data_IF_318078259844
#
_entry.id   IF_318078259844
#
_cell.length_a   1.000
_cell.length_b   1.000
_cell.length_c   1.000
_cell.angle_alpha   90.00
_cell.angle_beta   90.00
_cell.angle_gamma   90.00
#
_symmetry.space_group_name_H-M   'P 1'
#
loop_
_entity.id
_entity.type
_entity.pdbx_description
1 polymer ?
#
# COMPACT_ATOMS: atom_id res chain seq x y z
N UNK A 1 -6.56 10.55 11.39
CA UNK A 1 -5.46 10.64 12.20
C UNK A 1 -5.22 11.34 13.64
N UNK A 2 -4.76 10.81 14.99
CA UNK A 2 -4.62 11.96 15.62
C UNK A 2 -3.74 11.46 16.65
N UNK A 3 -2.64 12.34 16.91
CA UNK A 3 -1.43 12.40 18.23
C UNK A 3 -1.97 12.07 19.66
N UNK A 4 -1.32 10.91 19.85
CA UNK A 4 -1.87 10.44 21.39
C UNK A 4 -0.85 10.73 22.42
N UNK A 5 0.44 11.25 22.04
CA UNK A 5 1.76 10.88 22.54
C UNK A 5 2.55 11.91 21.93
N UNK A 6 3.90 12.09 22.44
CA UNK A 6 5.21 12.63 21.72
C UNK A 6 5.48 11.43 20.59
N UNK A 7 5.46 10.28 20.92
CA UNK A 7 5.48 9.55 19.65
C UNK A 7 4.58 8.53 19.40
N UNK A 8 3.36 8.21 19.58
CA UNK A 8 2.15 7.71 19.37
C UNK A 8 1.03 8.54 18.54
N UNK A 9 0.75 7.96 17.71
CA UNK A 9 -1.11 7.91 16.70
C UNK A 9 -1.38 7.26 16.85
N UNK A 10 -3.09 7.25 16.71
CA UNK A 10 -4.11 6.63 16.05
C UNK A 10 -4.98 7.11 15.11
N UNK A 11 -4.85 6.18 13.84
CA UNK A 11 -5.50 5.86 12.74
C UNK A 11 -6.79 5.63 12.87
N UNK A 12 -8.14 6.25 12.59
CA UNK A 12 -9.21 5.72 13.29
C UNK A 12 -10.48 6.17 12.47
N UNK A 13 -11.46 5.21 11.89
CA UNK A 13 -12.58 5.48 11.28
C UNK A 13 -13.10 4.28 10.64
N UNK A 14 -14.63 4.45 9.67
CA UNK A 14 -15.25 3.13 9.20
C UNK A 14 -14.57 2.52 8.40
N UNK A 15 -13.62 2.76 7.93
CA UNK A 15 -12.86 2.47 6.48
C UNK A 15 -11.12 2.31 6.74
N UNK A 16 -10.96 1.70 8.65
CA UNK A 16 -9.60 1.83 9.13
C UNK A 16 -9.98 -0.17 9.49
N UNK A 17 -9.18 -1.07 8.73
CA UNK A 17 -9.07 -2.31 9.18
C UNK A 17 -8.30 -3.19 9.82
N UNK A 18 -8.15 -4.10 9.77
CA UNK A 18 -7.92 -5.26 10.42
C UNK A 18 -6.12 -5.51 9.53
N UNK A 19 -6.71 -5.28 7.62
CA UNK A 19 -6.17 -6.03 6.69
C UNK A 19 -5.06 -4.52 6.53
N UNK A 20 -5.53 -2.77 6.71
CA UNK A 20 -4.45 -2.20 7.04
C UNK A 20 -3.57 -2.99 7.70
N UNK A 21 -3.66 -2.79 8.79
CA UNK A 21 -2.49 -3.14 10.54
C UNK A 21 -1.73 -3.90 9.87
N UNK A 22 -2.51 -5.19 9.08
CA UNK A 22 -1.42 -6.40 8.99
C UNK A 22 -0.38 -6.31 7.61
N UNK A 23 -0.96 -4.81 6.53
CA UNK A 23 -0.17 -4.60 5.27
C UNK A 23 1.01 -4.04 6.26
N UNK A 24 0.57 -2.72 7.04
CA UNK A 24 2.00 -2.30 7.60
C UNK A 24 3.22 -2.86 8.48
N UNK A 25 2.45 -4.04 8.84
CA UNK A 25 3.66 -4.81 9.98
C UNK A 25 3.93 -5.76 8.91
N UNK A 26 3.40 -5.97 7.98
CA UNK A 26 4.16 -6.48 6.67
C UNK A 26 5.39 -6.24 5.68
N UNK A 27 4.82 -4.78 5.50
CA UNK A 27 5.96 -3.71 5.11
C UNK A 27 6.84 -3.51 6.05
N UNK A 28 6.79 -3.38 7.21
CA UNK A 28 7.79 -2.39 8.01
C UNK A 28 8.68 -3.94 8.46
N UNK A 29 8.26 -5.31 8.44
CA UNK A 29 8.88 -6.45 8.48
C UNK A 29 10.30 -6.19 7.27
N UNK A 30 9.65 -5.72 6.12
CA UNK A 30 10.39 -6.36 5.06
C UNK A 30 10.94 -5.50 4.48
N UNK A 31 10.57 -3.94 4.74
CA UNK A 31 11.97 -2.85 3.64
C UNK A 31 12.59 -2.16 4.98
N UNK A 32 13.71 -1.94 4.82
CA UNK A 32 15.15 -1.29 4.87
C UNK A 32 14.30 0.21 5.35
N UNK A 33 14.74 0.21 6.83
CA UNK A 33 14.17 1.75 7.30
C UNK A 33 15.48 2.76 6.93
N UNK A 34 16.54 2.36 6.10
CA UNK A 34 17.57 2.94 5.99
C UNK A 34 17.44 3.73 4.53
N UNK A 35 16.08 3.01 3.51
CA UNK A 35 15.59 3.53 2.25
C UNK A 35 14.53 3.41 2.32
N UNK A 36 13.38 3.27 2.82
CA UNK A 36 11.86 4.46 3.36
C UNK A 36 11.55 3.24 4.41
N UNK A 37 11.18 4.24 5.40
CA UNK A 37 10.45 3.68 6.69
C UNK A 37 9.48 3.71 6.83
N UNK A 38 8.52 2.74 7.55
CA UNK A 38 7.49 2.31 7.78
C UNK A 38 6.79 2.31 9.18
N UNK A 39 5.85 3.35 9.55
CA UNK A 39 5.61 3.81 11.15
C UNK A 39 5.05 1.99 11.76
N UNK A 40 5.71 1.77 13.00
CA UNK A 40 5.41 0.71 13.43
C UNK A 40 4.20 0.76 14.07
N UNK A 41 3.11 -0.45 13.67
CA UNK A 41 2.01 -0.71 13.80
C UNK A 41 2.07 -1.06 14.90
N UNK A 42 1.45 -1.40 16.12
CA UNK A 42 1.96 -1.58 17.26
C UNK A 42 0.70 -3.02 17.61
N UNK A 43 -0.69 -2.02 17.46
CA UNK A 43 -2.22 -2.29 17.71
C UNK A 43 -3.23 -2.03 16.71
N UNK A 44 -3.84 -3.44 16.39
CA UNK A 44 -5.42 -2.93 15.92
C UNK A 44 -6.63 -3.28 17.04
N UNK A 45 -6.98 -2.55 17.24
CA UNK A 45 -8.44 -2.42 17.68
C UNK A 45 -10.06 -1.89 17.25
N UNK A 46 -10.84 -2.69 17.49
CA UNK A 46 -12.37 -2.37 16.82
C UNK A 46 -13.48 -2.53 18.11
N UNK A 47 -14.35 -1.22 17.79
CA UNK A 47 -15.47 -0.70 18.40
C UNK A 47 -16.04 -1.00 17.30
N UNK A 48 -17.61 -1.23 17.48
CA UNK A 48 -18.52 -0.97 16.68
C UNK A 48 -17.90 -0.75 15.19
N UNK A 49 -18.27 -0.13 14.49
CA UNK A 49 -17.83 -0.03 13.01
C UNK A 49 -16.38 0.86 12.73
N UNK A 50 -16.02 0.91 14.20
CA UNK A 50 -14.70 2.02 14.13
C UNK A 50 -13.63 1.26 14.20
N UNK A 51 -12.77 1.10 13.32
CA UNK A 51 -10.99 0.28 13.22
C UNK A 51 -10.10 1.32 13.79
N UNK A 52 -9.32 1.33 14.40
CA UNK A 52 -8.30 2.02 15.73
C UNK A 52 -7.02 1.00 15.07
N UNK A 53 -5.88 1.82 14.88
CA UNK A 53 -4.68 1.44 14.57
C UNK A 53 -3.85 2.47 15.84
N UNK A 54 -3.02 1.54 16.60
CA UNK A 54 -2.33 2.48 17.17
C UNK A 54 -1.11 2.42 16.62
N UNK A 55 -0.08 3.53 16.37
CA UNK A 55 1.10 3.32 15.52
C UNK A 55 2.26 4.55 15.47
N UNK A 56 2.92 4.29 15.41
CA UNK A 56 4.26 5.46 15.94
C UNK A 56 3.93 6.41 15.21
N UNK A 57 4.09 7.88 15.87
CA UNK A 57 3.67 9.22 15.42
C UNK A 57 5.10 9.61 14.60
N UNK A 58 4.78 9.90 13.17
CA UNK A 58 5.94 10.71 12.15
C UNK A 58 6.12 11.96 12.54
N UNK A 59 6.96 12.70 12.93
CA UNK A 59 7.37 13.88 13.22
C UNK A 59 7.94 14.68 11.97
N UNK A 60 7.14 14.83 11.40
CA UNK A 60 7.53 15.10 9.73
C UNK A 60 6.70 15.95 8.75
N UNK A 61 7.34 16.79 7.44
CA UNK A 61 6.36 17.17 6.87
C UNK A 61 5.80 15.93 5.76
N UNK A 62 4.31 16.07 5.47
CA UNK A 62 3.71 15.57 4.50
C UNK A 62 4.07 16.27 3.21
N UNK A 63 4.25 15.43 2.11
CA UNK A 63 5.10 16.15 0.86
C UNK A 63 3.47 16.56 -0.01
N UNK A 64 3.48 17.90 -0.40
CA UNK A 64 3.27 18.24 -1.23
C UNK A 64 2.97 18.04 -3.15
N UNK A 65 2.45 18.17 -3.53
CA UNK A 65 2.90 18.00 -5.71
C UNK A 65 3.82 18.79 -5.58
N UNK A 66 4.21 20.37 -4.94
CA UNK A 66 5.70 20.86 -5.72
C UNK A 66 6.68 20.19 -4.92
N UNK A 67 6.73 19.13 -3.59
CA UNK A 67 8.13 19.38 -2.91
C UNK A 67 8.05 17.53 -3.44
N UNK A 68 7.47 16.83 -3.69
CA UNK A 68 6.94 15.64 -4.38
C UNK A 68 8.02 16.11 -5.79
N UNK A 69 7.57 16.52 -6.63
CA UNK A 69 8.19 16.98 -8.14
C UNK A 69 9.74 17.02 -7.60
N UNK A 70 9.98 17.94 -6.66
CA UNK A 70 11.80 18.37 -6.49
C UNK A 70 12.24 16.54 -5.98
N UNK A 71 12.32 15.95 -5.22
CA UNK A 71 12.24 14.93 -4.46
C UNK A 71 11.99 13.57 -5.59
N UNK A 72 11.60 13.24 -7.01
CA UNK A 72 10.83 12.78 -7.97
C UNK A 72 12.44 11.63 -8.18
N UNK A 73 13.39 12.31 -8.31
CA UNK A 73 14.43 11.18 -8.55
C UNK A 73 14.60 9.63 -7.28
N UNK A 74 14.68 10.34 -6.15
CA UNK A 74 14.67 9.93 -4.35
C UNK A 74 13.71 9.09 -4.82
N UNK A 75 12.37 9.75 -4.75
CA UNK A 75 11.39 8.55 -4.64
C UNK A 75 11.03 7.74 -5.61
N UNK A 76 11.89 7.79 -7.09
CA UNK A 76 11.83 6.54 -7.75
C UNK A 76 12.67 5.51 -7.44
N UNK A 77 13.80 6.08 -7.03
CA UNK A 77 14.66 5.23 -6.11
C UNK A 77 13.84 4.13 -5.44
N UNK A 78 13.55 5.37 -3.86
CA UNK A 78 12.45 4.42 -3.54
C UNK A 78 11.71 3.22 -3.62
N UNK A 79 10.67 3.64 -4.65
CA UNK A 79 9.72 2.87 -5.35
C UNK A 79 10.47 1.74 -6.02
N UNK A 80 11.42 1.76 -6.86
CA UNK A 80 12.01 0.64 -7.22
C UNK A 80 12.76 0.14 -5.97
N UNK A 81 12.99 0.57 -5.45
CA UNK A 81 13.46 -0.79 -4.07
C UNK A 81 12.05 -1.59 -3.41
N UNK A 82 11.23 -1.30 -3.35
CA UNK A 82 9.75 -1.70 -2.89
C UNK A 82 9.10 -2.55 -3.70
N UNK A 83 9.33 -2.74 -5.21
CA UNK A 83 9.02 -3.52 -6.36
C UNK A 83 10.14 -4.70 -6.25
N UNK A 84 11.40 -4.74 -5.96
CA UNK A 84 12.59 -5.33 -5.72
C UNK A 84 11.69 -6.78 -4.93
N UNK A 85 10.91 -6.46 -3.82
CA UNK A 85 10.31 -7.20 -3.01
C UNK A 85 9.21 -8.29 -3.43
N UNK A 86 9.58 -9.49 -4.04
CA UNK A 86 8.65 -10.35 -4.90
C UNK A 86 7.83 -11.30 -4.26
N UNK A 87 6.73 -11.63 -4.90
CA UNK A 87 5.71 -12.95 -4.12
C UNK A 87 5.47 -14.12 -5.13
N UNK A 88 5.21 -15.11 -5.02
CA UNK A 88 5.08 -16.20 -5.70
C UNK A 88 3.29 -15.99 -5.74
N UNK A 89 2.42 -15.37 -5.08
CA UNK A 89 1.20 -15.35 -5.39
C UNK A 89 0.73 -13.76 -5.23
N UNK A 90 -0.19 -13.45 -6.60
CA UNK A 90 -0.76 -12.30 -6.26
C UNK A 90 -1.77 -12.38 -4.64
N UNK A 91 -1.73 -10.55 -4.23
CA UNK A 91 -2.96 -10.70 -2.94
C UNK A 91 -2.08 -9.37 -2.07
N UNK A 92 -2.85 -9.71 -1.07
CA UNK A 92 -2.85 -8.39 0.00
C UNK A 92 -1.25 -8.82 0.54
N UNK A 93 -0.81 -7.44 1.03
CA UNK A 93 0.68 -7.81 1.65
C UNK A 93 0.45 -8.88 2.98
N UNK A 94 -0.07 -8.28 3.72
CA UNK A 94 -0.51 -8.83 4.73
C UNK A 94 -1.39 -10.06 5.02
N UNK A 95 -2.02 -10.43 4.12
CA UNK A 95 -2.67 -11.64 3.64
C UNK A 95 -4.14 -11.50 3.99
N UNK A 96 -5.16 -11.84 3.69
CA UNK A 96 -7.10 -12.01 3.87
C UNK A 96 -7.03 -10.81 2.27
N UNK A 97 -8.19 -10.62 2.81
CA UNK A 97 -8.96 -9.97 1.37
C UNK A 97 -8.12 -8.63 1.11
N UNK A 98 -8.26 -8.49 -0.45
CA UNK A 98 -7.97 -6.68 -0.95
C UNK A 98 -8.75 -5.65 -0.31
N UNK A 99 -8.05 -4.29 -0.81
CA UNK A 99 -8.60 -3.51 -0.27
C UNK A 99 -7.98 -2.35 -1.52
N UNK A 100 -9.12 -1.42 -1.52
CA UNK A 100 -8.77 0.23 -2.30
C UNK A 100 -9.51 -0.65 -3.77
N UNK A 101 -8.77 0.95 -4.43
CA UNK A 101 -9.87 1.29 -5.78
C UNK A 101 -10.07 0.43 -6.76
N UNK A 102 -8.86 -0.56 -7.05
CA UNK A 102 -9.16 -1.49 -7.93
C UNK A 102 -10.13 -2.64 -7.53
N UNK A 103 -10.49 -2.59 -6.32
CA UNK A 103 -10.89 -3.69 -5.74
C UNK A 103 -12.86 -3.02 -5.66
N UNK A 104 -13.81 -4.49 -5.49
CA UNK A 104 -15.30 -4.06 -5.32
C UNK A 104 -14.73 -3.83 -3.50
N UNK A 105 -15.91 -2.38 -2.92
CA UNK A 105 -15.87 -2.26 -1.60
C UNK A 105 -16.77 -2.80 -1.12
N UNK A 106 -18.07 -4.04 -1.86
CA UNK A 106 -18.69 -5.15 -1.30
C UNK A 106 -18.05 -6.16 -1.05
N UNK A 107 -17.17 -6.90 -1.88
CA UNK A 107 -16.70 -8.06 -2.04
C UNK A 107 -15.68 -8.66 -1.56
N UNK A 108 -15.14 -9.65 -1.05
CA UNK A 108 -14.14 -9.84 -0.59
C UNK A 108 -13.36 -10.64 -1.67
N UNK A 109 -12.62 -10.05 -1.78
CA UNK A 109 -11.40 -10.46 -3.42
C UNK A 109 -10.03 -11.00 -2.46
N UNK A 110 -9.96 -12.18 -2.99
CA UNK A 110 -8.58 -13.14 -2.94
C UNK A 110 -8.39 -13.75 -4.14
N UNK A 111 -6.71 -14.08 -4.16
CA UNK A 111 -6.12 -14.83 -5.07
C UNK A 111 -5.28 -15.95 -4.89
N UNK A 112 -5.26 -17.29 -4.97
CA UNK A 112 -4.59 -18.23 -4.47
C UNK A 112 -3.40 -17.82 -5.23
N UNK A 113 -3.35 -17.75 -6.63
CA UNK A 113 -2.67 -17.75 -7.57
C UNK A 113 -2.50 -16.85 -8.94
N UNK A 114 -1.58 -16.45 -9.51
CA UNK A 114 -1.66 -15.73 -11.25
C UNK A 114 -2.71 -15.88 -12.05
N UNK A 115 -3.50 -16.76 -12.30
CA UNK A 115 -3.95 -17.52 -12.71
C UNK A 115 -5.83 -16.90 -12.40
N UNK A 116 -5.93 -17.05 -11.11
CA UNK A 116 -7.17 -16.27 -10.58
C UNK A 116 -7.19 -15.04 -10.61
N UNK A 117 -5.61 -14.05 -10.47
CA UNK A 117 -5.48 -12.48 -10.83
C UNK A 117 -6.06 -12.41 -12.65
N UNK A 118 -5.57 -13.28 -13.05
CA UNK A 118 -5.81 -13.35 -14.80
C UNK A 118 -6.99 -13.65 -14.93
N UNK A 119 -8.03 -14.04 -14.56
CA UNK A 119 -9.33 -14.88 -14.78
C UNK A 119 -10.40 -13.48 -14.12
N UNK A 120 -9.90 -13.21 -13.04
CA UNK A 120 -10.61 -12.04 -12.25
C UNK A 120 -10.59 -10.34 -12.93
N UNK A 121 -9.35 -10.16 -14.00
CA UNK A 121 -8.86 -8.76 -14.88
C UNK A 121 -9.57 -9.04 -15.94
N UNK A 122 -9.70 -10.27 -16.64
CA UNK A 122 -10.33 -10.63 -17.99
C UNK A 122 -11.80 -10.14 -17.84
N UNK A 123 -12.42 -10.84 -16.58
CA UNK A 123 -14.09 -10.78 -16.45
C UNK A 123 -14.04 -9.04 -16.02
N UNK A 124 -13.34 -8.40 -15.79
CA UNK A 124 -13.89 -6.48 -15.28
C UNK A 124 -13.02 -5.99 -16.22
N UNK A 125 -12.13 -6.57 -17.31
CA UNK A 125 -11.77 -5.20 -18.17
C UNK A 125 -12.85 -5.15 -19.08
N UNK A 126 -12.88 -3.65 -19.24
CA UNK A 126 -13.91 -2.87 -20.43
C UNK A 126 -13.16 -2.75 -21.64
N UNK A 127 -12.15 -3.87 -22.13
CA UNK A 127 -11.54 -4.01 -23.31
C UNK A 127 -11.58 -5.05 -24.18
N UNK A 128 -11.96 -5.46 -25.04
CA UNK A 128 -11.67 -6.76 -25.69
C UNK A 128 -10.98 -6.88 -26.46
N UNK A 129 -9.87 -5.66 -26.93
CA UNK A 129 -9.61 -5.38 -28.02
C UNK A 129 -7.79 -6.03 -28.03
N UNK A 130 -7.26 -5.48 -26.19
CA UNK A 130 -5.90 -6.20 -26.19
C UNK A 130 -6.01 -6.49 -24.41
N UNK A 131 -5.89 -8.24 -24.64
CA UNK A 131 -6.00 -8.61 -23.22
C UNK A 131 -4.46 -8.70 -23.18
N UNK A 132 -4.03 -8.13 -21.55
CA UNK A 132 -2.89 -8.05 -20.81
C UNK A 132 -2.47 -9.35 -20.15
N UNK A 133 -1.89 -10.31 -20.49
CA UNK A 133 -1.19 -11.43 -19.33
C UNK A 133 -0.37 -11.30 -18.70
N UNK A 134 -0.90 -11.09 -17.61
CA UNK A 134 -0.40 -10.54 -15.80
C UNK A 134 0.33 -11.82 -15.89
N UNK A 135 0.33 -13.36 -16.06
CA UNK A 135 1.12 -14.07 -15.77
C UNK A 135 2.55 -14.21 -16.33
N UNK A 136 2.78 -13.32 -17.22
CA UNK A 136 4.30 -13.16 -17.47
C UNK A 136 5.18 -12.25 -16.83
N UNK A 137 4.35 -11.52 -15.93
CA UNK A 137 4.85 -10.16 -15.45
C UNK A 137 4.80 -10.56 -13.74
N UNK A 138 6.27 -10.79 -13.26
CA UNK A 138 6.55 -10.41 -11.80
C UNK A 138 5.71 -9.44 -10.87
N UNK A 139 5.44 -10.37 -9.72
CA UNK A 139 4.93 -10.24 -8.90
C UNK A 139 5.74 -9.41 -8.16
N UNK A 140 5.38 -8.08 -7.85
CA UNK A 140 6.37 -6.86 -7.31
C UNK A 140 5.34 -6.18 -6.28
N UNK A 141 5.66 -6.24 -4.42
CA UNK A 141 4.85 -5.66 -3.50
C UNK A 141 4.76 -4.24 -4.43
N UNK A 142 3.50 -3.76 -4.04
CA UNK A 142 3.11 -2.53 -4.60
C UNK A 142 2.12 -1.71 -3.05
N UNK A 143 2.48 -0.47 -3.14
CA UNK A 143 2.20 -0.07 -1.88
C UNK A 143 0.03 0.50 -2.53
N UNK A 144 0.28 0.69 -3.89
CA UNK A 144 -1.16 1.02 -4.87
C UNK A 144 -2.01 2.16 -4.29
N UNK A 145 -1.29 2.79 -3.56
CA UNK A 145 -1.82 4.43 -3.24
C UNK A 145 -0.12 5.34 -3.20
N UNK A 146 1.07 5.11 -3.67
CA UNK A 146 2.31 5.80 -3.60
C UNK A 146 2.09 7.41 -4.05
N UNK A 147 1.37 8.03 -3.29
CA UNK A 147 0.99 9.77 -3.42
C UNK A 147 1.63 10.47 -2.47
N UNK A 148 1.94 12.07 -2.76
CA UNK A 148 2.94 12.90 -1.97
C UNK A 148 1.97 12.51 -0.40
N UNK A 149 0.58 12.75 -0.31
CA UNK A 149 -0.10 12.54 0.75
C UNK A 149 0.62 11.74 1.73
N UNK A 150 0.67 10.74 1.67
CA UNK A 150 1.01 9.26 2.09
C UNK A 150 2.78 9.18 2.32
N UNK A 151 3.37 10.39 2.19
CA UNK A 151 4.79 10.62 2.10
C UNK A 151 5.08 11.64 3.22
N UNK A 152 5.72 11.66 4.34
CA UNK A 152 6.39 12.39 5.27
C UNK A 152 7.55 12.60 5.40
N UNK A 153 8.70 13.46 5.02
CA UNK A 153 9.19 13.45 5.34
C UNK A 153 9.92 14.61 6.64
N UNK A 154 11.05 13.69 7.54
CA UNK A 154 11.73 14.39 8.47
C UNK A 154 13.31 14.29 8.15
N UNK A 155 13.37 15.22 7.78
CA UNK A 155 15.24 15.59 7.53
C UNK A 155 15.44 14.89 5.98
N UNK A 156 16.11 13.95 6.32
CA UNK A 156 16.84 13.19 4.82
C UNK A 156 15.46 12.23 5.16
N UNK A 157 14.84 11.40 5.71
CA UNK A 157 13.77 10.33 6.18
C UNK A 157 12.65 10.11 5.29
N UNK A 158 12.24 9.28 4.64
CA UNK A 158 11.18 9.49 4.03
C UNK A 158 10.44 8.00 4.85
N UNK A 159 9.06 9.04 5.17
CA UNK A 159 8.25 7.71 5.65
C UNK A 159 7.25 7.07 4.80
N UNK A 160 6.70 6.40 4.43
CA UNK A 160 5.76 5.83 3.88
C UNK A 160 4.33 5.02 4.49
N UNK A 161 3.60 5.73 4.18
CA UNK A 161 2.22 5.39 5.15
C UNK A 161 1.12 5.01 4.67
N UNK A 162 -0.03 4.82 5.23
CA UNK A 162 -1.09 4.18 4.35
C UNK A 162 -1.16 3.25 3.70
N UNK A 163 -0.86 1.94 4.57
CA UNK A 163 -0.29 0.52 3.43
C UNK A 163 -1.81 -0.38 3.32
N UNK A 164 -3.27 0.52 3.55
CA UNK A 164 -4.59 -0.37 3.17
C UNK A 164 -4.21 -0.87 1.97
N UNK A 165 -4.21 -0.19 0.74
CA UNK A 165 -4.04 -1.28 -0.27
C UNK A 165 -2.84 -2.35 -0.74
N UNK A 166 -2.38 -1.96 0.19
CA UNK A 166 -0.51 -2.58 -0.36
C UNK A 166 -0.93 -4.16 -0.89
N UNK A 167 -0.34 -4.66 -1.66
CA UNK A 167 -0.09 -5.96 -2.40
C UNK A 167 0.86 -6.73 -3.28
N UNK A 168 0.65 -7.51 -3.46
CA UNK A 168 1.77 -8.44 -4.91
C UNK A 168 1.10 -8.43 -5.63
N UNK A 169 1.49 -7.28 -6.40
CA UNK A 169 1.24 -7.08 -7.41
C UNK A 169 1.90 -7.36 -8.71
N UNK A 170 1.84 -6.80 -10.38
CA UNK A 170 2.33 -6.67 -11.59
C UNK A 170 2.76 -5.21 -11.32
N UNK A 171 4.23 -4.56 -11.58
CA UNK A 171 4.84 -3.62 -10.94
C UNK A 171 3.69 -2.56 -11.17
N UNK A 172 3.55 -2.46 -12.73
CA UNK A 172 2.69 -1.70 -13.85
C UNK A 172 1.10 -1.04 -12.91
N UNK A 173 1.08 -1.86 -11.81
CA UNK A 173 -0.63 -1.63 -11.31
C UNK A 173 -0.44 -0.28 -10.40
N UNK A 174 0.83 0.35 -10.05
CA UNK A 174 1.05 1.53 -9.03
C UNK A 174 0.55 2.34 -10.41
N UNK A 175 1.03 2.46 -11.66
CA UNK A 175 0.45 3.39 -12.40
C UNK A 175 -0.83 3.62 -13.18
N UNK A 176 -1.39 1.93 -13.19
CA UNK A 176 -2.94 2.57 -13.43
C UNK A 176 -3.69 3.25 -12.65
N UNK A 177 -3.24 3.03 -11.33
CA UNK A 177 -4.60 3.84 -10.50
C UNK A 177 -4.18 5.32 -10.58
N UNK A 178 -3.71 5.88 -11.51
CA UNK A 178 -3.52 7.25 -11.65
C UNK A 178 -3.99 7.69 -13.31
N UNK A 179 -4.91 6.49 -13.82
CA UNK A 179 -5.17 6.64 -14.98
C UNK A 179 -6.53 6.50 -15.23
N UNK A 180 -7.47 6.68 -14.08
CA UNK A 180 -8.75 6.37 -13.82
C UNK A 180 -9.30 7.62 -13.12
#
# INVERSE_FOLDING_TARGET
VVRITDSLAVKFGHFVTAGEFRNQQAAQQRLNADIVNVPTAYRFVQKDAIGYIVMDYVDGDTLDLVSAKNMAEELGKVLGYIHRQGATSPGSLGGGPLSGVLWPEHEEVEFLNSEDLQLWFDQHSPSSGHKVDLRRHALSMCHLDFNPRNIIVDDNRIYLVDWSAAGYFPRFFEHILYQF
#
